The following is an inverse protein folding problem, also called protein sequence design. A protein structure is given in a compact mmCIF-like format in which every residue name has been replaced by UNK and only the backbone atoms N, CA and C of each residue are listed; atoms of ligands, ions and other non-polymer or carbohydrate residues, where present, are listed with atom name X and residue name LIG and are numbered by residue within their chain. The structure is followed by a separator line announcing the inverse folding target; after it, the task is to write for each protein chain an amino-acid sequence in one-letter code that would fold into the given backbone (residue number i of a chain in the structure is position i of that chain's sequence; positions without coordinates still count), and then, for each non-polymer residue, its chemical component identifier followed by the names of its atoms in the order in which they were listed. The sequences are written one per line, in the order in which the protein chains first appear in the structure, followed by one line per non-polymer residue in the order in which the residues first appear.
data_IF_976532114461
#
_entry.id   IF_976532114461
#
_cell.length_a   1.000
_cell.length_b   1.000
_cell.length_c   1.000
_cell.angle_alpha   90.00
_cell.angle_beta   90.00
_cell.angle_gamma   90.00
#
_symmetry.space_group_name_H-M   'P 1'
#
loop_
_entity.id
_entity.type
_entity.pdbx_description
1 polymer ?
#
# COMPACT_ATOMS: atom_id res chain seq x y z
N UNK A 1 15.40 -11.55 -9.27
CA UNK A 1 14.19 -10.47 -8.56
C UNK A 1 12.65 -10.49 -9.43
N UNK A 2 11.63 -9.71 -8.64
CA UNK A 2 10.31 -9.81 -8.72
C UNK A 2 10.09 -8.70 -8.90
N UNK A 3 9.58 -8.00 -9.99
CA UNK A 3 8.88 -6.81 -10.57
C UNK A 3 7.71 -6.38 -10.12
N UNK A 4 7.45 -5.23 -8.96
CA UNK A 4 5.70 -4.69 -9.08
C UNK A 4 5.84 -3.66 -9.99
N UNK A 5 4.60 -3.23 -10.76
CA UNK A 5 4.29 -2.13 -11.50
C UNK A 5 3.16 -1.88 -10.74
N UNK A 6 3.42 -0.07 -10.36
CA UNK A 6 2.13 0.00 -9.82
C UNK A 6 1.93 1.72 -10.23
N UNK A 7 0.48 2.07 -9.95
CA UNK A 7 0.16 3.50 -10.07
C UNK A 7 -0.54 3.82 -9.01
N UNK A 8 -0.16 5.07 -8.43
CA UNK A 8 -0.65 5.58 -7.71
C UNK A 8 -1.59 6.80 -7.74
N UNK A 9 -2.79 7.07 -7.41
CA UNK A 9 -3.19 8.41 -7.31
C UNK A 9 -3.94 9.66 -6.48
N UNK A 10 -3.89 10.52 -6.22
CA UNK A 10 -4.74 11.36 -5.04
C UNK A 10 -6.11 11.00 -5.28
N UNK A 11 -6.87 10.55 -4.64
CA UNK A 11 -8.31 10.24 -4.92
C UNK A 11 -9.04 11.53 -3.75
N UNK A 12 -9.87 12.10 -4.19
CA UNK A 12 -10.92 13.48 -3.51
C UNK A 12 -11.98 13.02 -2.89
N UNK A 13 -12.54 11.86 -3.58
CA UNK A 13 -13.85 11.21 -4.18
C UNK A 13 -14.10 9.91 -4.34
N UNK A 14 -13.71 8.71 -2.48
CA UNK A 14 -13.22 6.93 -2.78
C UNK A 14 -14.48 6.82 -3.45
N UNK A 15 -16.08 7.27 -2.84
CA UNK A 15 -17.25 6.37 -3.39
C UNK A 15 -17.48 6.69 -5.28
N UNK A 16 -17.15 7.90 -5.95
CA UNK A 16 -16.96 7.87 -7.00
C UNK A 16 -16.09 7.23 -8.08
N UNK A 17 -14.95 6.72 -7.23
CA UNK A 17 -14.14 5.72 -7.59
C UNK A 17 -14.58 3.86 -7.55
N UNK A 18 -15.40 3.78 -6.35
CA UNK A 18 -15.77 2.66 -6.03
C UNK A 18 -17.06 2.36 -7.02
N UNK A 19 -17.79 3.16 -7.36
CA UNK A 19 -18.66 3.39 -8.18
C UNK A 19 -18.38 3.13 -9.74
N UNK A 20 -17.35 3.68 -9.91
CA UNK A 20 -17.13 2.79 -11.36
C UNK A 20 -16.27 1.61 -11.72
N UNK A 21 -15.20 1.29 -10.53
CA UNK A 21 -14.65 -0.10 -10.42
C UNK A 21 -15.33 -1.06 -10.15
N UNK A 22 -16.89 -0.59 -9.65
CA UNK A 22 -17.84 -1.45 -10.03
C UNK A 22 -18.77 -1.86 -10.73
N UNK A 23 -18.79 -0.84 -11.69
CA UNK A 23 -19.14 -0.80 -13.10
C UNK A 23 -17.91 -1.66 -14.02
N UNK A 24 -17.12 -1.40 -14.11
CA UNK A 24 -15.76 -2.16 -14.44
C UNK A 24 -15.65 -4.09 -13.86
N UNK A 25 -16.48 -3.98 -13.18
CA UNK A 25 -16.28 -5.60 -12.65
C UNK A 25 -15.46 -5.95 -11.43
N UNK A 26 -15.00 -4.91 -10.87
CA UNK A 26 -14.20 -4.83 -9.66
C UNK A 26 -15.13 -5.34 -8.38
N UNK A 27 -14.85 -6.07 -7.71
CA UNK A 27 -15.06 -6.96 -6.43
C UNK A 27 -14.59 -6.21 -4.74
N UNK A 28 -15.45 -5.18 -4.64
CA UNK A 28 -14.93 -4.19 -3.26
C UNK A 28 -15.23 -5.17 -2.01
N UNK A 29 -13.79 -5.23 -1.09
CA UNK A 29 -13.28 -6.07 0.15
C UNK A 29 -13.99 -4.92 0.98
N UNK A 30 -14.23 -5.05 2.46
CA UNK A 30 -14.00 -4.66 2.87
C UNK A 30 -12.93 -4.21 3.55
N UNK A 31 -13.23 -2.40 3.88
CA UNK A 31 -11.74 -1.73 4.39
C UNK A 31 -11.30 -2.25 5.75
N UNK A 32 -9.32 -2.46 5.76
CA UNK A 32 -9.01 -3.15 6.33
C UNK A 32 -7.88 -2.22 6.71
N UNK A 33 -7.35 -2.27 8.20
CA UNK A 33 -6.41 -1.56 8.73
C UNK A 33 -4.90 -2.44 8.86
N UNK A 34 -3.87 -1.41 8.10
CA UNK A 34 -2.69 -1.88 7.59
C UNK A 34 -1.59 -0.93 8.35
N UNK A 35 -0.47 -1.23 8.90
CA UNK A 35 -0.01 -0.95 9.82
C UNK A 35 1.37 -0.84 9.69
N UNK A 36 2.17 -0.07 9.22
CA UNK A 36 3.74 -0.11 8.51
C UNK A 36 4.97 0.69 9.88
N UNK A 37 5.43 -0.88 9.78
CA UNK A 37 6.75 -0.36 10.85
C UNK A 37 7.89 -0.46 9.79
N UNK A 38 8.72 0.87 9.53
CA UNK A 38 9.87 1.12 9.02
C UNK A 38 10.77 0.96 9.81
N UNK A 39 12.12 0.07 9.22
CA UNK A 39 13.24 -0.15 9.59
C UNK A 39 14.52 0.76 8.66
N UNK A 40 15.49 1.26 10.04
CA UNK A 40 16.34 1.90 9.32
C UNK A 40 17.66 1.49 9.59
N UNK A 41 19.15 0.84 9.22
CA UNK A 41 19.80 0.88 9.50
C UNK A 41 21.00 1.93 10.53
N UNK A 42 21.40 1.60 11.53
CA UNK A 42 21.73 2.58 11.90
C UNK A 42 22.80 3.60 11.53
N UNK A 43 23.66 2.92 10.54
CA UNK A 43 24.75 2.97 9.49
C UNK A 43 24.95 3.16 8.15
N UNK A 44 23.26 3.10 7.66
CA UNK A 44 23.59 3.55 6.17
C UNK A 44 21.69 3.38 6.07
N UNK A 45 22.24 4.96 4.99
CA UNK A 45 20.55 5.53 4.54
C UNK A 45 19.88 4.93 3.56
N UNK A 46 19.17 3.92 3.94
CA UNK A 46 18.12 3.44 2.55
C UNK A 46 17.77 4.46 1.56
N UNK A 47 17.58 5.73 2.01
CA UNK A 47 16.83 6.42 0.72
C UNK A 47 17.80 6.67 -0.47
N UNK A 48 19.31 6.76 0.06
CA UNK A 48 20.42 6.88 -0.73
C UNK A 48 20.70 5.61 -2.30
N UNK A 49 19.98 4.45 -2.05
CA UNK A 49 19.60 3.64 -2.71
C UNK A 49 18.46 3.24 -3.15
N UNK A 50 17.15 4.43 -3.04
CA UNK A 50 15.82 4.07 -2.94
C UNK A 50 15.37 2.92 -2.35
N UNK A 51 15.64 2.05 -1.44
CA UNK A 51 15.14 0.85 -0.75
C UNK A 51 14.63 1.54 0.63
N UNK A 52 13.36 0.56 0.91
CA UNK A 52 12.80 0.59 2.23
C UNK A 52 12.75 -0.73 2.81
N UNK A 53 12.87 -0.83 4.21
CA UNK A 53 12.51 -2.28 5.02
C UNK A 53 10.93 -1.42 5.88
N UNK A 54 10.14 -2.65 5.72
CA UNK A 54 9.44 -2.51 6.32
C UNK A 54 8.42 -3.62 7.02
N UNK A 55 8.19 -3.91 8.47
CA UNK A 55 7.02 -4.92 8.33
C UNK A 55 5.45 -4.35 8.71
N UNK A 56 4.65 -4.64 7.86
CA UNK A 56 3.55 -4.96 7.47
C UNK A 56 2.28 -5.96 8.42
N UNK A 57 1.39 -5.06 9.43
CA UNK A 57 0.30 -5.71 9.92
C UNK A 57 -0.78 -5.80 9.47
N UNK A 58 -1.59 -6.88 8.99
CA UNK A 58 -3.08 -6.56 8.28
C UNK A 58 -4.09 -7.13 9.16
N UNK A 59 -5.04 -6.38 9.22
CA UNK A 59 -6.02 -6.49 10.45
C UNK A 59 -5.54 -6.64 11.98
N UNK A 60 -6.28 -7.84 12.42
CA UNK A 60 -5.96 -8.03 14.33
C UNK A 60 -4.86 -8.98 14.03
N UNK A 61 -4.34 -9.55 13.14
CA UNK A 61 -3.52 -10.92 13.26
C UNK A 61 -2.31 -10.38 13.45
N UNK A 62 -1.56 -11.10 14.53
CA UNK A 62 -0.28 -11.10 15.30
C UNK A 62 0.69 -12.29 14.19
#
# INVERSE_FOLDING_TARGET
MRYEVELKYPVSDIVAVEAQLTVLGASISAGQVEVDVYFAHPARDFAQTDEALRIRRKGNRY
#
